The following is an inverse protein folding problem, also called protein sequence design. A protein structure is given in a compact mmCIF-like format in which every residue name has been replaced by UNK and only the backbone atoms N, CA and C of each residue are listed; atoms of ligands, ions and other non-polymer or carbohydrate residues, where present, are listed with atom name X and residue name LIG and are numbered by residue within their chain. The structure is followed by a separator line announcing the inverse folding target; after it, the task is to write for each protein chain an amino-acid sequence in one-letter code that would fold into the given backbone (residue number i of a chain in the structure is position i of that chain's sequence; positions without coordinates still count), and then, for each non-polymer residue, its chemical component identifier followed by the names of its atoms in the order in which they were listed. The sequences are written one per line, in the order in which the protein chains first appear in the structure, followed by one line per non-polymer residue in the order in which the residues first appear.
data_IF_515599533939
#
_entry.id   IF_515599533939
#
_cell.length_a   1.000
_cell.length_b   1.000
_cell.length_c   1.000
_cell.angle_alpha   90.00
_cell.angle_beta   90.00
_cell.angle_gamma   90.00
#
_symmetry.space_group_name_H-M   'P 1'
#
loop_
_entity.id
_entity.type
_entity.pdbx_description
1 polymer ?
#
# COMPACT_ATOMS: atom_id res chain seq x y z
N UNK A 1 6.24 2.30 28.31
CA UNK A 1 5.33 2.39 27.11
C UNK A 1 6.04 1.08 26.69
N UNK A 2 4.69 0.68 25.29
CA UNK A 2 5.12 -0.49 24.16
C UNK A 2 4.65 -0.01 22.92
N UNK A 3 5.11 0.01 22.36
CA UNK A 3 5.09 0.67 20.72
C UNK A 3 5.00 0.20 19.87
N UNK A 4 4.34 0.01 18.09
CA UNK A 4 5.00 -0.61 17.39
C UNK A 4 5.56 -0.18 16.71
N UNK A 5 6.79 -1.25 15.68
CA UNK A 5 7.68 -0.35 14.90
C UNK A 5 6.92 0.68 13.66
N UNK A 6 7.78 1.30 13.68
CA UNK A 6 7.28 2.70 12.79
C UNK A 6 6.48 3.84 13.45
N UNK A 7 6.01 3.26 14.63
CA UNK A 7 5.39 4.31 15.36
C UNK A 7 6.38 5.71 15.46
N UNK A 8 5.88 6.83 16.24
CA UNK A 8 6.40 7.70 16.93
C UNK A 8 6.49 7.53 18.21
N UNK A 9 7.78 7.33 18.74
CA UNK A 9 7.48 7.34 20.38
C UNK A 9 7.55 9.38 20.77
N UNK A 10 6.63 9.88 21.86
CA UNK A 10 6.67 10.88 22.30
C UNK A 10 6.94 10.89 23.26
N UNK A 11 7.97 11.24 23.20
CA UNK A 11 9.20 12.17 25.19
C UNK A 11 8.14 13.66 25.90
N UNK A 12 7.72 13.92 26.27
CA UNK A 12 7.38 14.68 27.01
C UNK A 12 8.00 15.19 28.50
N UNK A 13 9.35 15.82 28.62
CA UNK A 13 10.01 16.41 29.61
C UNK A 13 10.05 17.58 30.01
N UNK A 14 10.00 17.85 31.64
CA UNK A 14 10.31 18.88 32.39
C UNK A 14 11.99 19.33 32.99
N UNK A 15 12.76 19.82 32.34
CA UNK A 15 14.03 20.31 33.04
C UNK A 15 13.60 21.40 33.57
N UNK A 16 14.11 21.08 34.64
CA UNK A 16 14.86 22.70 35.75
C UNK A 16 15.60 23.28 36.01
N UNK A 17 16.22 24.08 35.58
CA UNK A 17 17.40 25.55 36.19
C UNK A 17 17.16 25.39 37.40
N UNK A 18 17.89 24.53 38.01
CA UNK A 18 17.33 25.18 40.20
C UNK A 18 18.84 25.53 40.38
N UNK A 19 19.63 26.55 39.34
CA UNK A 19 20.88 27.53 39.60
C UNK A 19 20.47 28.32 40.20
N UNK A 20 20.87 29.66 40.56
CA UNK A 20 20.72 30.88 40.55
C UNK A 20 21.06 31.29 39.51
N UNK A 21 21.92 30.89 38.36
CA UNK A 21 22.35 31.43 36.77
C UNK A 21 21.65 30.87 36.00
N UNK A 22 22.00 31.98 34.35
CA UNK A 22 21.10 31.54 33.82
C UNK A 22 22.14 30.81 32.94
N UNK A 23 21.24 29.49 31.84
CA UNK A 23 22.39 28.87 31.03
C UNK A 23 22.56 29.27 30.01
N UNK A 24 23.43 29.65 28.97
CA UNK A 24 23.14 30.08 27.70
C UNK A 24 22.47 29.61 26.88
N UNK A 25 21.89 28.32 26.95
CA UNK A 25 21.54 27.04 26.07
C UNK A 25 21.52 26.27 26.79
N UNK A 26 20.34 25.29 26.26
CA UNK A 26 20.48 23.75 26.47
C UNK A 26 20.39 22.56 26.01
N UNK A 27 21.85 21.85 26.05
CA UNK A 27 22.11 20.89 25.56
C UNK A 27 21.08 19.33 25.50
N UNK A 28 20.28 18.90 24.94
CA UNK A 28 19.74 17.97 25.35
C UNK A 28 20.51 16.57 24.11
N UNK A 29 20.99 15.24 24.89
CA UNK A 29 21.06 13.73 24.80
C UNK A 29 19.77 12.95 24.45
N UNK A 30 19.93 12.53 23.53
CA UNK A 30 18.77 11.08 23.67
C UNK A 30 19.01 10.33 22.96
N UNK A 31 19.31 8.93 23.67
CA UNK A 31 19.32 7.73 23.32
C UNK A 31 19.31 6.63 23.85
N UNK A 32 18.98 5.36 22.49
CA UNK A 32 18.76 4.12 23.64
C UNK A 32 19.71 2.82 23.61
N UNK A 33 19.74 2.43 24.41
CA UNK A 33 20.09 1.19 25.02
C UNK A 33 19.91 -0.20 24.98
N UNK A 34 20.40 -0.70 24.00
CA UNK A 34 19.79 -2.69 24.69
C UNK A 34 20.87 -3.61 25.02
N UNK A 35 20.84 -4.52 24.43
CA UNK A 35 21.91 -5.95 24.59
C UNK A 35 22.73 -5.86 23.63
N UNK A 36 22.74 -4.97 22.37
CA UNK A 36 23.24 -4.86 21.17
C UNK A 36 23.95 -3.63 20.96
N UNK A 37 23.90 -2.82 21.75
CA UNK A 37 24.76 -1.45 22.06
C UNK A 37 23.91 -0.09 22.21
N UNK A 38 24.58 0.56 21.93
CA UNK A 38 23.79 2.49 22.29
C UNK A 38 23.59 3.10 20.78
N UNK A 39 22.52 3.49 20.91
CA UNK A 39 22.00 4.10 19.54
C UNK A 39 21.84 5.84 20.22
N UNK A 40 22.81 6.45 19.51
CA UNK A 40 22.27 7.86 19.37
C UNK A 40 21.25 8.86 18.75
N UNK A 41 20.43 9.15 19.11
CA UNK A 41 18.58 9.27 18.18
C UNK A 41 18.84 10.94 17.86
N UNK A 42 18.91 11.71 19.21
CA UNK A 42 19.20 13.08 18.90
C UNK A 42 20.14 14.19 20.02
N UNK A 43 20.54 15.28 19.52
CA UNK A 43 21.12 16.00 20.58
C UNK A 43 20.57 17.49 20.18
N UNK A 44 19.38 17.55 20.62
CA UNK A 44 18.59 18.97 20.18
C UNK A 44 19.24 20.33 21.11
N UNK A 45 19.78 21.46 20.68
CA UNK A 45 20.14 22.47 21.26
C UNK A 45 18.74 23.21 21.47
N UNK A 46 18.35 23.20 22.61
CA UNK A 46 17.19 24.62 22.98
C UNK A 46 17.91 25.90 23.60
N UNK A 47 16.77 26.32 23.44
CA UNK A 47 17.27 28.17 24.03
C UNK A 47 18.00 28.35 25.25
N UNK A 48 18.33 29.59 25.84
CA UNK A 48 18.53 29.97 26.78
C UNK A 48 17.51 29.38 28.05
N UNK A 49 18.15 28.43 28.96
CA UNK A 49 17.37 28.34 30.29
C UNK A 49 17.66 29.35 31.45
N UNK A 50 16.23 30.34 31.98
CA UNK A 50 17.17 31.39 32.73
C UNK A 50 17.31 30.66 34.34
N UNK A 51 17.58 30.75 35.46
CA UNK A 51 17.70 30.99 36.77
C UNK A 51 16.30 30.36 37.06
N UNK A 52 15.82 29.19 37.66
CA UNK A 52 14.70 29.23 38.32
C UNK A 52 13.88 28.83 37.16
N UNK A 53 13.98 28.70 35.97
CA UNK A 53 13.23 28.60 34.80
C UNK A 53 13.01 26.74 34.72
N UNK A 54 12.06 26.16 34.34
CA UNK A 54 11.38 24.88 33.95
C UNK A 54 11.27 25.29 32.20
N UNK A 55 11.88 24.67 31.85
CA UNK A 55 11.68 23.91 29.92
C UNK A 55 10.84 22.77 29.95
N UNK A 56 9.56 22.49 29.16
CA UNK A 56 8.84 22.03 28.94
C UNK A 56 8.58 21.76 27.97
N UNK A 57 9.05 20.02 27.00
CA UNK A 57 9.28 20.15 25.77
C UNK A 57 8.70 18.53 25.62
N UNK A 58 8.54 18.13 23.84
CA UNK A 58 7.88 16.91 23.68
C UNK A 58 9.01 16.75 22.21
N UNK A 59 9.68 15.48 22.97
CA UNK A 59 10.42 15.02 21.51
C UNK A 59 9.95 13.75 21.02
N UNK A 60 9.76 14.23 19.15
CA UNK A 60 9.37 12.77 18.95
C UNK A 60 10.86 11.86 18.19
N UNK A 61 10.42 11.02 18.58
CA UNK A 61 11.22 10.04 18.21
C UNK A 61 10.81 8.47 17.45
N UNK A 62 11.50 8.94 16.38
CA UNK A 62 11.53 7.42 15.58
C UNK A 62 11.67 5.88 16.10
N UNK A 63 10.10 4.93 15.80
CA UNK A 63 10.64 3.56 16.59
C UNK A 63 10.94 2.93 15.01
N UNK A 64 11.43 2.97 13.90
CA UNK A 64 12.15 3.09 12.94
C UNK A 64 13.30 1.76 13.13
N UNK A 65 12.96 0.42 12.63
CA UNK A 65 13.91 -0.77 12.42
C UNK A 65 14.23 -0.45 14.55
N UNK A 66 13.34 -0.46 15.17
CA UNK A 66 13.26 -0.60 16.22
C UNK A 66 12.36 -1.71 16.41
N UNK A 67 12.97 -3.03 17.45
CA UNK A 67 12.39 -4.37 17.53
C UNK A 67 12.84 -4.62 18.72
N UNK A 68 12.74 -4.11 19.68
CA UNK A 68 13.48 -4.52 21.31
C UNK A 68 12.94 -4.04 22.11
N UNK A 69 13.18 -4.27 23.32
CA UNK A 69 13.53 -3.40 24.62
C UNK A 69 14.80 -2.53 24.61
N UNK A 70 14.29 -1.86 25.31
CA UNK A 70 15.83 -0.44 25.29
C UNK A 70 15.29 0.11 26.80
N UNK A 71 16.74 0.58 26.86
CA UNK A 71 16.46 1.69 28.11
C UNK A 71 16.74 3.26 27.02
N UNK A 72 15.59 4.03 27.50
CA UNK A 72 15.97 5.14 27.07
C UNK A 72 16.61 6.17 27.78
N UNK A 73 17.34 6.84 27.68
CA UNK A 73 18.25 7.81 28.21
C UNK A 73 18.08 8.97 27.86
N UNK A 74 17.75 10.12 28.37
CA UNK A 74 17.86 11.84 28.48
C UNK A 74 18.88 11.83 29.20
N UNK A 75 19.97 13.26 28.44
CA UNK A 75 20.54 13.44 29.51
C UNK A 75 20.57 14.69 28.89
N UNK A 76 20.25 16.33 30.24
CA UNK A 76 20.57 17.64 29.97
C UNK A 76 21.79 17.91 30.25
N UNK A 77 22.39 18.91 29.35
CA UNK A 77 24.03 19.48 29.57
C UNK A 77 24.97 18.27 29.68
N UNK A 78 24.78 17.17 29.02
CA UNK A 78 25.68 15.96 28.52
C UNK A 78 27.00 16.48 28.08
N UNK A 79 28.12 15.68 28.36
CA UNK A 79 29.14 15.67 27.86
C UNK A 79 29.24 15.78 26.07
N UNK A 80 30.22 16.28 25.73
CA UNK A 80 30.23 16.56 24.33
C UNK A 80 31.88 15.40 24.26
N UNK A 81 31.96 14.33 23.69
CA UNK A 81 33.01 13.59 22.91
C UNK A 81 33.93 13.36 24.22
N UNK A 82 34.04 13.21 25.45
CA UNK A 82 34.80 13.17 26.43
C UNK A 82 35.31 14.30 27.13
N UNK A 83 34.93 15.46 26.68
CA UNK A 83 35.42 16.84 27.02
C UNK A 83 34.21 16.83 28.01
N UNK A 84 34.78 18.09 29.08
CA UNK A 84 33.97 18.52 30.01
C UNK A 84 32.48 18.67 29.65
N UNK A 85 31.11 18.91 30.55
CA UNK A 85 29.83 19.03 29.88
C UNK A 85 29.92 20.60 29.49
N UNK A 86 29.05 20.17 28.36
CA UNK A 86 28.45 21.41 27.42
C UNK A 86 28.29 22.38 28.25
N UNK A 87 28.19 22.81 29.23
CA UNK A 87 27.87 24.05 30.46
C UNK A 87 28.23 23.60 32.38
N UNK A 88 29.03 24.22 32.98
CA UNK A 88 29.47 24.48 34.16
C UNK A 88 28.58 24.12 34.93
N UNK A 89 28.19 23.00 35.94
CA UNK A 89 27.16 22.61 36.90
C UNK A 89 27.95 22.22 38.29
N UNK A 90 27.14 22.62 39.54
CA UNK A 90 27.60 21.84 40.19
C UNK A 90 27.55 20.54 40.72
N UNK A 91 26.41 20.12 40.12
CA UNK A 91 25.56 18.64 40.17
C UNK A 91 25.47 18.55 38.82
N UNK A 92 25.72 16.78 38.20
CA UNK A 92 25.33 16.90 37.00
C UNK A 92 24.49 15.45 37.37
N UNK A 93 24.64 14.95 37.95
CA UNK A 93 23.93 13.41 38.43
C UNK A 93 22.45 13.65 38.10
N UNK A 94 21.87 14.94 38.51
CA UNK A 94 20.33 14.71 38.64
C UNK A 94 19.64 15.46 37.30
N UNK A 95 20.69 15.63 35.73
CA UNK A 95 20.64 15.90 34.58
C UNK A 95 20.04 14.47 34.14
N UNK A 96 19.87 13.34 34.34
CA UNK A 96 19.62 12.22 33.37
C UNK A 96 18.24 11.50 33.96
N UNK A 97 17.37 11.67 33.08
CA UNK A 97 16.41 10.54 33.39
C UNK A 97 16.52 9.35 32.10
N UNK A 98 15.98 8.16 33.15
CA UNK A 98 15.89 6.88 32.07
C UNK A 98 14.74 5.74 32.29
N UNK A 99 14.32 5.59 31.24
CA UNK A 99 12.95 4.79 31.28
C UNK A 99 12.86 3.79 30.39
N UNK A 100 12.26 2.82 30.41
CA UNK A 100 12.10 1.38 29.38
C UNK A 100 10.76 1.87 28.41
N UNK A 101 11.32 1.53 27.22
CA UNK A 101 10.93 1.59 25.84
C UNK A 101 10.82 0.03 25.62
N UNK A 102 9.56 -0.67 24.98
CA UNK A 102 9.55 -1.71 24.57
C UNK A 102 8.57 -1.46 22.70
N UNK A 103 9.71 -1.74 22.07
CA UNK A 103 9.33 -1.70 20.51
C UNK A 103 8.85 -3.36 19.98
N UNK A 104 8.07 -3.32 19.42
CA UNK A 104 7.14 -4.67 19.40
C UNK A 104 7.24 -4.13 17.76
N UNK A 105 7.57 -5.85 17.05
CA UNK A 105 7.89 -6.04 15.63
C UNK A 105 6.38 -6.13 15.28
N UNK A 106 6.04 -5.87 13.74
CA UNK A 106 4.72 -5.78 13.22
C UNK A 106 4.52 -7.22 12.62
N UNK A 107 3.28 -7.61 13.29
CA UNK A 107 2.68 -8.69 12.75
C UNK A 107 1.18 -8.91 12.16
N UNK A 108 0.79 -8.00 11.68
CA UNK A 108 -0.58 -7.78 10.63
C UNK A 108 0.23 -7.47 9.69
N UNK A 109 -0.81 -8.46 8.44
CA UNK A 109 -0.71 -8.88 7.79
C UNK A 109 -1.13 -7.82 6.35
N UNK A 110 -0.42 -7.46 5.11
CA UNK A 110 -0.70 -6.47 4.54
C UNK A 110 -2.04 -7.14 3.44
N UNK A 111 -3.21 -5.80 3.47
CA UNK A 111 -3.96 -6.42 2.19
C UNK A 111 -3.44 -5.88 1.08
N UNK A 112 -4.35 -6.93 0.20
CA UNK A 112 -3.18 -7.12 -1.57
C UNK A 112 -4.79 -6.57 -2.17
N UNK A 113 -5.07 -5.98 -2.81
CA UNK A 113 -6.00 -5.73 -3.97
C UNK A 113 -5.52 -5.87 -5.07
N UNK A 114 -6.13 -6.64 -6.30
CA UNK A 114 -6.23 -6.57 -7.55
C UNK A 114 -7.59 -6.39 -8.22
N UNK A 115 -7.04 -5.49 -9.24
CA UNK A 115 -8.29 -5.06 -10.24
C UNK A 115 -7.77 -5.34 -11.85
N UNK A 116 -8.49 -5.18 -12.37
CA UNK A 116 -8.27 -5.29 -14.44
C UNK A 116 -9.67 -4.09 -14.48
N UNK A 117 -8.72 -3.25 -15.42
CA UNK A 117 -9.35 -2.27 -16.02
C UNK A 117 -10.08 -1.58 -14.92
N UNK A 118 -9.91 -1.51 -13.85
CA UNK A 118 -10.09 -0.67 -12.32
C UNK A 118 -11.83 -1.92 -12.05
N UNK A 119 -11.95 -3.07 -11.94
CA UNK A 119 -12.38 -4.01 -11.72
C UNK A 119 -12.23 -5.43 -11.09
N UNK A 120 -13.15 -5.90 -10.13
CA UNK A 120 -12.02 -7.42 -9.35
C UNK A 120 -13.65 -8.29 -10.57
N UNK A 121 -12.34 -8.70 -10.77
CA UNK A 121 -12.93 -9.86 -12.04
C UNK A 121 -13.39 -11.00 -11.40
N UNK A 122 -13.82 -11.75 -12.12
CA UNK A 122 -14.15 -13.82 -11.36
C UNK A 122 -13.54 -14.57 -12.14
N UNK A 123 -13.16 -15.85 -11.47
CA UNK A 123 -12.46 -16.92 -11.86
C UNK A 123 -13.45 -17.20 -13.19
N UNK A 124 -12.38 -17.48 -14.18
CA UNK A 124 -13.03 -17.42 -16.01
C UNK A 124 -14.07 -16.18 -16.92
N UNK A 125 -13.92 -14.82 -15.90
CA UNK A 125 -14.49 -13.62 -16.37
C UNK A 125 -13.55 -13.92 -17.95
N UNK A 126 -13.99 -13.22 -19.16
CA UNK A 126 -13.51 -12.54 -20.09
C UNK A 126 -13.09 -11.52 -20.30
N UNK A 127 -11.53 -10.93 -20.16
CA UNK A 127 -11.35 -9.82 -20.51
C UNK A 127 -10.57 -9.18 -21.65
N UNK A 128 -10.05 -8.07 -21.59
CA UNK A 128 -9.30 -7.78 -22.53
C UNK A 128 -7.83 -8.02 -22.53
N UNK A 129 -7.43 -8.37 -24.15
CA UNK A 129 -6.06 -8.40 -24.32
C UNK A 129 -5.08 -7.50 -24.01
N UNK A 130 -5.25 -6.59 -23.64
CA UNK A 130 -4.59 -5.24 -23.47
C UNK A 130 -5.41 -4.50 -21.82
N UNK A 131 -5.48 -5.69 -20.31
CA UNK A 131 -6.04 -4.91 -19.49
C UNK A 131 -5.30 -3.93 -19.12
N UNK A 132 -5.63 -3.07 -18.15
CA UNK A 132 -5.40 -2.36 -17.14
C UNK A 132 -4.93 -2.77 -15.62
N UNK A 133 -4.29 -3.37 -16.02
CA UNK A 133 -3.95 -4.47 -14.28
C UNK A 133 -3.12 -3.52 -13.23
N UNK A 134 -4.20 -3.28 -12.09
CA UNK A 134 -3.33 -2.46 -11.04
C UNK A 134 -3.46 -3.64 -9.43
N UNK A 135 -2.41 -3.96 -9.03
CA UNK A 135 -2.31 -4.35 -7.47
C UNK A 135 -2.05 -3.26 -6.71
N UNK A 136 -2.49 -3.10 -5.59
CA UNK A 136 -2.40 -2.46 -4.63
C UNK A 136 -2.03 -3.33 -3.20
N UNK A 137 -0.88 -2.83 -2.46
CA UNK A 137 -0.54 -3.33 -1.18
C UNK A 137 -0.95 -2.52 -0.15
N UNK A 138 -1.58 -2.55 1.09
CA UNK A 138 -2.13 -1.30 2.22
C UNK A 138 -1.84 -2.13 3.26
N UNK A 139 -1.54 -0.99 4.09
CA UNK A 139 -0.92 -1.62 5.63
C UNK A 139 -1.37 -0.84 6.57
N UNK A 140 -1.66 -0.83 8.13
CA UNK A 140 -2.27 0.16 8.85
C UNK A 140 -0.81 0.41 9.56
N UNK A 141 0.00 -0.40 8.99
CA UNK A 141 1.45 0.71 9.89
C UNK A 141 1.77 1.40 8.55
N UNK A 142 1.94 2.83 8.32
CA UNK A 142 2.36 3.50 6.91
C UNK A 142 3.93 3.30 6.33
N UNK A 143 5.01 3.43 7.59
CA UNK A 143 5.92 2.87 7.22
C UNK A 143 6.48 1.85 6.95
N UNK A 144 5.95 0.74 6.84
CA UNK A 144 5.91 -0.44 6.22
C UNK A 144 5.23 -0.31 5.17
N UNK A 145 4.98 0.39 4.26
CA UNK A 145 4.34 0.41 3.18
C UNK A 145 5.42 1.50 2.31
N UNK A 146 5.22 2.66 2.66
CA UNK A 146 5.94 3.98 2.26
C UNK A 146 7.40 4.05 2.85
N UNK A 147 7.99 3.77 1.64
CA UNK A 147 9.62 4.10 1.65
C UNK A 147 10.45 4.05 0.28
N UNK A 148 11.32 4.98 0.21
CA UNK A 148 11.73 5.08 -1.10
C UNK A 148 13.00 4.38 -1.61
N UNK A 149 12.93 3.13 -0.44
CA UNK A 149 13.83 1.99 -0.79
C UNK A 149 12.91 0.44 -0.77
N UNK A 150 11.51 0.30 -1.33
CA UNK A 150 10.58 -0.89 -1.83
C UNK A 150 11.85 -1.91 -2.33
N UNK A 151 11.92 -2.76 -1.65
CA UNK A 151 12.67 -3.84 -2.81
C UNK A 151 11.01 -4.50 -3.35
N UNK A 152 11.47 -4.75 -4.37
CA UNK A 152 10.93 -4.90 -5.57
C UNK A 152 10.98 -6.46 -5.18
N UNK A 153 11.44 -7.15 -4.25
CA UNK A 153 11.54 -8.57 -4.24
C UNK A 153 10.86 -9.03 -3.55
N UNK A 154 10.00 -7.66 -2.64
CA UNK A 154 8.92 -8.01 -1.50
C UNK A 154 7.83 -8.62 -2.06
N UNK A 155 7.35 -7.99 -3.80
CA UNK A 155 6.47 -8.91 -4.48
C UNK A 155 6.75 -9.85 -5.53
N UNK A 156 6.34 -11.19 -5.24
CA UNK A 156 5.94 -11.90 -6.24
C UNK A 156 4.82 -11.54 -7.56
N UNK A 157 5.24 -11.86 -8.43
CA UNK A 157 4.18 -11.47 -10.00
C UNK A 157 4.30 -12.55 -10.82
N UNK A 158 3.38 -13.01 -10.80
CA UNK A 158 3.57 -14.81 -11.82
C UNK A 158 2.41 -14.35 -13.04
N UNK A 159 2.67 -14.94 -13.88
CA UNK A 159 1.53 -15.57 -15.06
C UNK A 159 1.39 -16.83 -15.20
N UNK A 160 1.28 -17.88 -15.54
CA UNK A 160 0.57 -19.04 -16.57
C UNK A 160 -0.47 -18.79 -17.71
N UNK A 161 0.46 -18.97 -18.63
CA UNK A 161 -0.09 -18.96 -20.40
C UNK A 161 -0.37 -19.90 -20.27
N UNK A 162 -2.02 -19.59 -21.48
CA UNK A 162 -2.29 -20.62 -22.18
C UNK A 162 -1.62 -21.73 -22.11
N UNK A 163 -2.28 -22.87 -22.46
CA UNK A 163 -1.63 -24.24 -22.26
C UNK A 163 0.04 -24.70 -22.21
N UNK A 164 0.08 -24.20 -21.13
CA UNK A 164 1.63 -23.85 -20.68
C UNK A 164 0.92 -24.04 -19.15
N UNK A 165 1.65 -25.24 -17.83
CA UNK A 165 1.84 -25.73 -16.57
C UNK A 165 2.89 -24.87 -15.52
N UNK A 166 3.10 -24.05 -16.18
CA UNK A 166 4.79 -23.54 -15.78
C UNK A 166 4.28 -22.09 -15.12
N UNK A 167 4.87 -21.29 -14.27
CA UNK A 167 4.19 -19.85 -13.52
C UNK A 167 5.63 -19.17 -14.22
N UNK A 168 5.41 -18.08 -14.53
CA UNK A 168 6.53 -17.28 -15.41
C UNK A 168 6.58 -15.70 -14.49
N UNK A 169 7.67 -15.22 -14.13
CA UNK A 169 8.01 -14.34 -13.38
C UNK A 169 7.74 -13.01 -14.12
N UNK A 170 6.66 -12.52 -13.73
CA UNK A 170 6.96 -11.03 -14.10
C UNK A 170 7.67 -10.21 -13.49
N UNK A 171 8.79 -9.62 -14.15
CA UNK A 171 9.87 -8.82 -13.72
C UNK A 171 9.39 -7.17 -13.43
N UNK A 172 9.53 -6.71 -12.51
CA UNK A 172 9.41 -5.18 -12.97
C UNK A 172 10.28 -4.32 -13.70
N UNK A 173 11.57 -4.95 -14.00
CA UNK A 173 12.43 -4.56 -15.41
C UNK A 173 12.83 -5.54 -16.28
N UNK A 174 12.67 -5.64 -16.92
CA UNK A 174 12.92 -6.23 -18.61
C UNK A 174 14.05 -5.89 -19.39
N UNK A 175 15.25 -5.99 -19.40
CA UNK A 175 16.31 -5.65 -20.29
C UNK A 175 16.56 -4.47 -20.02
N UNK A 176 16.66 -3.60 -18.87
CA UNK A 176 16.94 -2.39 -18.44
C UNK A 176 15.55 -1.57 -18.59
N UNK A 177 14.53 -2.01 -19.15
CA UNK A 177 13.18 -0.92 -19.30
C UNK A 177 12.36 -1.56 -17.76
N UNK A 178 11.74 -0.64 -17.77
CA UNK A 178 10.72 -0.98 -16.79
C UNK A 178 9.10 -1.43 -17.16
N UNK A 179 9.34 -2.86 -17.27
CA UNK A 179 8.21 -3.42 -17.15
C UNK A 179 6.60 -3.16 -16.38
N UNK A 180 6.93 -2.74 -15.49
CA UNK A 180 5.97 -2.49 -14.05
C UNK A 180 5.94 -1.25 -13.91
N UNK A 181 5.43 -0.46 -13.99
CA UNK A 181 5.06 1.17 -13.20
C UNK A 181 4.81 1.03 -11.69
N UNK A 182 5.08 1.48 -10.64
CA UNK A 182 5.41 1.71 -9.34
C UNK A 182 5.29 2.49 -8.58
N UNK A 183 5.04 3.08 -7.68
CA UNK A 183 4.79 4.57 -7.16
C UNK A 183 4.10 3.87 -5.85
N UNK A 184 3.99 4.98 -4.80
CA UNK A 184 3.62 5.06 -2.90
C UNK A 184 2.33 6.20 -3.40
N UNK A 185 1.51 5.90 -3.42
CA UNK A 185 0.15 6.56 -3.13
C UNK A 185 0.29 7.29 -1.48
N UNK A 186 0.97 8.17 -1.37
CA UNK A 186 0.96 9.24 0.21
C UNK A 186 -0.32 9.54 1.07
N UNK A 187 -1.23 9.70 -0.20
CA UNK A 187 -2.54 10.19 0.70
C UNK A 187 -3.30 9.00 1.25
N UNK A 188 -3.16 7.70 0.76
CA UNK A 188 -3.90 6.53 0.70
C UNK A 188 -3.16 5.44 1.80
N UNK A 189 -1.30 5.93 2.21
CA UNK A 189 -0.25 5.03 2.07
C UNK A 189 -0.71 3.57 1.48
N UNK A 190 -0.97 3.81 0.09
CA UNK A 190 -0.73 2.56 -0.56
C UNK A 190 0.27 2.41 -1.52
N UNK A 191 0.48 0.98 -1.41
CA UNK A 191 1.86 0.65 -2.80
C UNK A 191 0.88 0.15 -3.58
N UNK A 192 1.48 0.95 -4.88
CA UNK A 192 0.70 0.52 -6.47
C UNK A 192 1.44 0.25 -7.06
N UNK A 193 1.38 -1.16 -8.01
CA UNK A 193 1.93 -1.73 -9.18
C UNK A 193 0.38 -1.66 -10.20
N UNK A 194 1.35 -0.96 -11.23
CA UNK A 194 0.49 -0.98 -12.68
C UNK A 194 1.00 -1.66 -13.88
N UNK A 195 0.51 -2.96 -14.76
CA UNK A 195 0.96 -3.51 -14.99
C UNK A 195 -0.07 -3.71 -16.34
N UNK A 196 0.13 -3.48 -17.24
CA UNK A 196 -0.06 -3.16 -19.25
C UNK A 196 0.20 -4.32 -20.07
N UNK A 197 -0.18 -5.67 -20.24
CA UNK A 197 0.09 -6.85 -20.58
C UNK A 197 -0.75 -6.22 -22.00
N UNK A 198 0.36 -7.01 -23.02
CA UNK A 198 -0.32 -7.20 -24.32
C UNK A 198 -0.19 -8.30 -24.39
N UNK A 199 -1.53 -9.27 -24.73
CA UNK A 199 -1.70 -10.73 -24.57
C UNK A 199 -1.99 -11.13 -26.08
N UNK A 200 -1.11 -12.11 -27.03
CA UNK A 200 -0.94 -12.54 -27.92
C UNK A 200 -2.08 -13.70 -27.99
N UNK A 201 -2.45 -14.43 -27.56
CA UNK A 201 -2.34 -16.15 -27.58
C UNK A 201 -4.22 -16.30 -27.00
N UNK A 202 -5.09 -16.32 -27.49
CA UNK A 202 -6.54 -16.96 -27.24
C UNK A 202 -6.36 -17.92 -25.82
N UNK A 203 -7.25 -18.13 -24.97
CA UNK A 203 -7.19 -19.10 -23.92
C UNK A 203 -7.16 -18.55 -22.72
N UNK A 204 -6.79 -19.48 -21.77
CA UNK A 204 -6.86 -19.39 -20.45
C UNK A 204 -5.84 -19.12 -19.82
N UNK A 205 -5.57 -17.92 -18.87
CA UNK A 205 -4.26 -17.69 -18.21
C UNK A 205 -4.48 -17.60 -16.47
N UNK A 206 -3.71 -17.65 -15.80
CA UNK A 206 -3.81 -17.31 -14.84
C UNK A 206 -3.05 -16.47 -14.28
N UNK A 207 -3.31 -15.25 -12.94
CA UNK A 207 -2.41 -14.52 -12.75
C UNK A 207 -2.30 -15.26 -11.22
N UNK A 208 -1.16 -14.87 -10.85
CA UNK A 208 -1.06 -14.95 -8.97
C UNK A 208 -0.08 -14.03 -8.43
N UNK A 209 -0.34 -13.35 -7.38
CA UNK A 209 0.20 -11.62 -6.93
C UNK A 209 0.30 -12.12 -5.04
N UNK A 210 1.54 -11.88 -4.74
CA UNK A 210 1.60 -11.94 -3.37
C UNK A 210 2.55 -10.98 -3.06
N UNK A 211 1.81 -9.65 -2.01
CA UNK A 211 3.15 -9.00 -1.45
C UNK A 211 3.68 -9.42 -0.19
N UNK A 212 4.55 -8.35 0.49
CA UNK A 212 4.59 -8.62 1.92
C UNK A 212 5.44 -7.19 2.14
N UNK A 213 4.79 -6.84 3.26
CA UNK A 213 5.53 -5.33 4.34
C UNK A 213 6.96 -5.47 4.46
N UNK A 214 7.57 -4.65 5.26
CA UNK A 214 9.17 -4.49 5.76
C UNK A 214 9.27 -5.73 6.66
N UNK A 215 8.40 -5.68 7.37
CA UNK A 215 8.22 -6.97 8.78
C UNK A 215 8.26 -7.90 8.21
N UNK A 216 8.24 -8.33 6.61
CA UNK A 216 8.19 -9.25 5.97
C UNK A 216 6.71 -10.15 6.31
N UNK A 217 5.42 -9.49 6.78
CA UNK A 217 4.25 -10.24 6.77
C UNK A 217 4.00 -10.31 5.44
N UNK A 218 3.15 -11.40 4.55
CA UNK A 218 2.73 -12.13 3.55
C UNK A 218 1.18 -11.26 3.95
N UNK A 219 1.30 -10.73 2.23
CA UNK A 219 -0.67 -10.35 2.04
C UNK A 219 -1.26 -11.77 2.39
N UNK A 220 -1.23 -12.29 2.66
CA UNK A 220 -1.96 -14.08 2.94
C UNK A 220 -0.88 -15.24 3.18
N UNK A 221 -1.68 -16.53 3.42
CA UNK A 221 -1.05 -17.27 3.90
C UNK A 221 -0.64 -17.97 2.71
N UNK A 222 -1.34 -17.56 1.73
CA UNK A 222 -1.65 -18.47 0.31
C UNK A 222 -1.53 -17.05 -0.87
N UNK A 223 -0.52 -17.01 -2.14
CA UNK A 223 -0.88 -15.96 -3.31
C UNK A 223 -2.26 -15.56 -3.43
N UNK A 224 -2.77 -14.36 -3.95
CA UNK A 224 -3.60 -14.29 -4.46
C UNK A 224 -3.32 -15.26 -5.88
N UNK A 225 -4.52 -15.29 -6.16
CA UNK A 225 -5.02 -15.91 -8.00
C UNK A 225 -6.52 -15.65 -8.23
N UNK A 226 -6.00 -15.52 -9.67
CA UNK A 226 -7.20 -15.50 -10.29
C UNK A 226 -6.99 -15.93 -11.80
N UNK A 227 -8.43 -16.57 -12.27
CA UNK A 227 -8.27 -17.55 -13.53
C UNK A 227 -8.85 -16.70 -14.76
N UNK A 228 -8.55 -15.97 -15.60
CA UNK A 228 -9.05 -15.56 -16.56
C UNK A 228 -9.20 -15.73 -18.27
N UNK A 229 -10.06 -15.44 -19.05
CA UNK A 229 -9.95 -16.07 -20.76
C UNK A 229 -9.54 -14.60 -21.54
N UNK A 230 -8.95 -14.74 -22.42
CA UNK A 230 -8.32 -13.73 -23.58
C UNK A 230 -8.56 -14.39 -24.64
N UNK A 231 -9.61 -13.51 -25.48
CA UNK A 231 -10.09 -13.60 -26.97
C UNK A 231 -9.64 -12.63 -27.69
N UNK A 232 -8.84 -13.01 -28.78
CA UNK A 232 -8.71 -11.69 -29.24
C UNK A 232 -9.36 -10.98 -30.04
N UNK A 233 -10.15 -12.15 -30.71
CA UNK A 233 -11.26 -12.09 -32.00
C UNK A 233 -12.33 -11.26 -31.46
N UNK A 234 -12.45 -9.42 -32.12
CA UNK A 234 -13.83 -9.13 -31.34
C UNK A 234 -15.13 -9.29 -31.68
N UNK A 235 -15.67 -9.57 -31.43
CA UNK A 235 -17.27 -10.33 -31.43
C UNK A 235 -17.96 -10.17 -30.13
N UNK A 236 -19.60 -10.21 -30.52
CA UNK A 236 -20.65 -10.78 -29.00
C UNK A 236 -20.91 -11.96 -29.22
N UNK A 237 -20.79 -12.27 -27.90
CA UNK A 237 -21.54 -13.60 -27.77
C UNK A 237 -22.52 -13.84 -26.38
N UNK A 238 -22.80 -14.99 -26.20
CA UNK A 238 -23.59 -15.42 -24.90
C UNK A 238 -24.74 -14.15 -24.78
N UNK A 239 -25.52 -13.33 -25.96
CA UNK A 239 -26.56 -12.86 -26.13
C UNK A 239 -27.85 -14.00 -25.37
N UNK A 240 -28.64 -13.41 -24.26
CA UNK A 240 -29.84 -13.82 -24.38
C UNK A 240 -30.59 -12.56 -22.90
N UNK A 241 -31.68 -12.72 -22.48
CA UNK A 241 -32.48 -12.09 -21.65
C UNK A 241 -33.13 -12.68 -20.75
N UNK A 242 -32.73 -12.17 -19.87
CA UNK A 242 -33.18 -13.56 -18.10
C UNK A 242 -34.11 -11.62 -16.79
N UNK A 243 -34.97 -12.11 -16.47
CA UNK A 243 -35.39 -13.03 -16.60
C UNK A 243 -36.64 -13.68 -18.14
N UNK A 244 -36.52 -14.80 -18.68
CA UNK A 244 -37.42 -14.72 -19.42
C UNK A 244 -38.09 -16.37 -19.64
N UNK A 245 -39.62 -16.00 -19.69
CA UNK A 245 -40.16 -14.46 -20.18
C UNK A 245 -40.27 -14.26 -18.96
N UNK A 246 -40.14 -12.46 -18.91
CA UNK A 246 -40.56 -11.29 -18.11
C UNK A 246 -42.14 -10.58 -18.44
N UNK A 247 -42.52 -9.77 -17.04
CA UNK A 247 -43.50 -9.27 -17.05
C UNK A 247 -43.58 -7.83 -17.11
N UNK A 248 -42.36 -7.18 -15.87
CA UNK A 248 -42.27 -6.09 -15.97
C UNK A 248 -40.57 -5.89 -16.36
N UNK A 249 -39.57 -6.16 -15.82
CA UNK A 249 -38.49 -5.96 -16.19
C UNK A 249 -37.27 -7.61 -16.89
N UNK A 250 -36.25 -6.90 -17.69
CA UNK A 250 -35.51 -8.32 -18.16
C UNK A 250 -34.09 -7.33 -18.12
N UNK A 251 -33.28 -7.91 -17.70
CA UNK A 251 -31.84 -8.36 -18.19
C UNK A 251 -31.42 -8.61 -19.53
N UNK A 252 -30.69 -7.55 -20.03
CA UNK A 252 -29.73 -8.14 -21.83
C UNK A 252 -28.70 -7.94 -20.53
N UNK A 253 -27.70 -9.34 -21.23
CA UNK A 253 -27.05 -10.29 -20.83
C UNK A 253 -25.93 -10.51 -22.32
N UNK A 254 -25.02 -9.95 -22.36
CA UNK A 254 -23.92 -10.28 -23.91
C UNK A 254 -22.88 -10.12 -23.56
N UNK A 255 -21.21 -10.56 -24.05
CA UNK A 255 -20.42 -10.66 -23.57
C UNK A 255 -19.87 -10.17 -24.87
N UNK A 256 -18.85 -8.93 -24.73
CA UNK A 256 -17.89 -8.47 -25.51
C UNK A 256 -16.53 -8.92 -25.08
N UNK A 257 -15.94 -9.48 -26.93
CA UNK A 257 -14.39 -10.18 -26.67
C UNK A 257 -13.50 -8.80 -27.66
N UNK A 258 -12.45 -9.31 -27.73
CA UNK A 258 -11.31 -8.58 -28.35
C UNK A 258 -10.68 -6.92 -27.77
N UNK A 259 -9.73 -6.58 -28.32
CA UNK A 259 -9.50 -5.50 -27.49
C UNK A 259 -10.04 -3.68 -27.44
N UNK A 260 -10.77 -3.55 -28.03
CA UNK A 260 -11.71 -2.12 -28.17
C UNK A 260 -13.14 -2.57 -27.54
N UNK A 261 -14.03 -1.69 -27.77
CA UNK A 261 -15.46 -1.51 -27.41
C UNK A 261 -15.72 -1.04 -28.71
N UNK A 262 -17.16 -1.51 -29.28
CA UNK A 262 -17.44 -1.21 -30.75
C UNK A 262 -18.00 -0.06 -30.52
N UNK A 263 -17.87 0.71 -31.56
CA UNK A 263 -18.02 2.61 -31.73
C UNK A 263 -19.39 2.53 -31.56
N UNK A 264 -20.01 1.34 -32.10
CA UNK A 264 -21.65 1.39 -32.34
C UNK A 264 -21.90 -0.05 -32.01
N UNK A 265 -22.85 -0.15 -31.07
CA UNK A 265 -23.74 -0.89 -30.21
C UNK A 265 -25.22 -0.99 -30.30
N UNK A 266 -25.86 -1.79 -30.75
CA UNK A 266 -27.43 -1.96 -30.94
C UNK A 266 -28.07 -3.11 -30.31
N UNK A 267 -29.01 -2.59 -29.29
CA UNK A 267 -29.88 -3.48 -28.98
C UNK A 267 -31.32 -3.22 -29.47
N UNK A 268 -32.02 -4.45 -30.54
CA UNK A 268 -33.53 -4.62 -31.05
C UNK A 268 -34.16 -4.83 -30.63
N UNK A 269 -35.57 -4.50 -29.92
CA UNK A 269 -36.45 -5.48 -29.23
C UNK A 269 -36.99 -5.41 -30.57
N UNK A 270 -37.62 -6.51 -30.96
CA UNK A 270 -38.94 -6.60 -31.86
C UNK A 270 -39.67 -7.48 -32.03
N UNK A 271 -41.21 -7.14 -32.35
CA UNK A 271 -41.94 -8.21 -32.31
C UNK A 271 -42.02 -9.07 -33.37
N UNK A 272 -42.60 -10.19 -32.91
CA UNK A 272 -42.71 -11.17 -33.93
C UNK A 272 -43.17 -11.16 -35.27
N UNK A 273 -43.64 -9.85 -35.71
CA UNK A 273 -43.34 -9.58 -36.91
C UNK A 273 -42.44 -8.80 -37.64
N UNK A 274 -41.30 -8.77 -36.82
CA UNK A 274 -40.13 -8.13 -37.09
C UNK A 274 -40.23 -6.10 -37.19
N UNK A 275 -41.65 -5.71 -36.46
CA UNK A 275 -41.56 -4.50 -36.23
C UNK A 275 -40.83 -4.19 -35.15
N UNK A 276 -39.78 -2.86 -34.79
CA UNK A 276 -38.82 -2.70 -33.80
C UNK A 276 -40.36 -1.97 -32.84
N UNK A 277 -39.62 -2.28 -31.72
CA UNK A 277 -40.30 -1.82 -30.29
C UNK A 277 -39.88 -1.07 -29.48
N UNK A 278 -38.46 -1.22 -29.22
CA UNK A 278 -37.37 -0.68 -28.70
C UNK A 278 -36.04 -0.75 -29.29
N UNK A 279 -35.22 0.14 -29.35
CA UNK A 279 -33.99 0.35 -29.82
C UNK A 279 -33.08 0.80 -28.08
N UNK A 280 -32.20 0.28 -27.61
CA UNK A 280 -30.91 0.93 -26.47
C UNK A 280 -29.84 0.78 -27.62
N UNK A 281 -29.39 2.03 -27.21
CA UNK A 281 -28.08 2.63 -28.41
C UNK A 281 -27.00 2.27 -27.22
N UNK A 282 -25.75 2.11 -27.07
CA UNK A 282 -24.27 2.08 -26.46
C UNK A 282 -24.27 3.00 -25.41
N UNK A 283 -24.92 4.52 -25.84
CA UNK A 283 -24.91 5.15 -24.82
C UNK A 283 -25.92 5.54 -23.92
N UNK A 284 -26.68 4.51 -23.74
CA UNK A 284 -27.61 3.89 -23.15
C UNK A 284 -27.76 3.07 -21.81
N UNK A 285 -25.85 2.30 -22.10
CA UNK A 285 -25.58 0.94 -21.64
C UNK A 285 -24.73 1.80 -20.61
N UNK A 286 -24.60 1.53 -19.25
CA UNK A 286 -23.41 1.94 -18.10
C UNK A 286 -22.53 0.80 -17.93
N UNK A 287 -21.62 1.35 -18.49
CA UNK A 287 -20.42 0.80 -17.78
C UNK A 287 -19.87 -0.61 -18.52
N UNK A 288 -19.98 -0.42 -20.05
CA UNK A 288 -20.04 -1.29 -21.04
C UNK A 288 -18.45 -1.39 -21.07
N UNK A 289 -18.19 -2.55 -21.24
CA UNK A 289 -16.87 -3.15 -21.24
C UNK A 289 -16.33 -4.85 -21.84
N UNK A 290 -15.03 -4.81 -22.52
CA UNK A 290 -14.54 -6.11 -22.60
C UNK A 290 -15.16 -7.14 -21.47
N UNK A 291 -15.65 -7.92 -21.90
CA UNK A 291 -16.02 -9.18 -20.96
C UNK A 291 -17.88 -9.17 -20.52
N UNK A 292 -18.26 -9.67 -19.77
CA UNK A 292 -19.60 -9.39 -19.23
C UNK A 292 -20.02 -8.41 -19.19
N UNK A 293 -21.08 -8.14 -19.61
CA UNK A 293 -22.09 -7.04 -19.94
C UNK A 293 -23.73 -6.92 -19.55
N UNK A 294 -24.27 -5.91 -19.06
CA UNK A 294 -25.36 -5.99 -18.58
C UNK A 294 -26.39 -5.07 -18.51
N UNK A 295 -27.28 -5.06 -19.29
CA UNK A 295 -28.20 -3.61 -18.84
C UNK A 295 -30.05 -3.95 -18.90
N UNK A 296 -30.46 -2.95 -17.94
CA UNK A 296 -31.60 -3.27 -17.89
C UNK A 296 -32.75 -2.77 -18.77
N UNK A 297 -33.91 -3.32 -19.14
CA UNK A 297 -34.97 -3.06 -19.58
C UNK A 297 -36.52 -3.15 -19.20
N UNK A 298 -37.27 -1.72 -19.21
CA UNK A 298 -38.60 -2.22 -18.10
C UNK A 298 -39.30 -1.94 -19.06
#
# INVERSE_FOLDING_TARGET
SVVQEGDSIYLSVGIENVTPFNMDSLLVNIRLENSNGLINLLQPRQDPLRAREVFIDTFAISSKFLNDQYFLWMTANPKINGEPQDQEEQFYFNNILQTQISVTKDNINPILDVTFDGIHILNNDIISPTPHIVIELDDENPFLILSEDLDTSNFQIEIMKPNSSMWEKISFFEGGVANLLWYINETDNKFIIEYDPEFKEDGIYKLRVQGQDRSGNSSGDQPYQIQFEVVLKSSITNIYNYPNPFSSKTHFVFTLTGSEIPDKLDIQILNINGRLIKQINLSEIENIRIGNNITEYF
#
